data_IF_933220661645
#
_entry.id   IF_933220661645
#
_cell.length_a   1.000
_cell.length_b   1.000
_cell.length_c   1.000
_cell.angle_alpha   90.00
_cell.angle_beta   90.00
_cell.angle_gamma   90.00
#
_symmetry.space_group_name_H-M   'P 1'
#
loop_
_entity.id
_entity.type
_entity.pdbx_description
1 polymer ?
#
# COMPACT_ATOMS: atom_id res chain seq x y z
N UNK A 1 -5.61 5.71 -91.70
CA UNK A 1 -6.87 5.29 -91.17
C UNK A 1 -7.87 4.31 -90.57
N UNK A 2 -7.82 3.10 -91.34
CA UNK A 2 -8.72 1.72 -90.28
C UNK A 2 -7.80 1.60 -89.34
N UNK A 3 -6.47 1.50 -89.19
CA UNK A 3 -5.69 1.40 -88.11
C UNK A 3 -5.89 2.54 -86.89
N UNK A 4 -5.64 3.93 -86.88
CA UNK A 4 -6.04 4.69 -86.36
C UNK A 4 -7.76 4.67 -85.48
N UNK A 5 -8.66 4.59 -86.66
CA UNK A 5 -9.90 4.04 -86.80
C UNK A 5 -10.43 3.11 -85.60
N UNK A 6 -9.51 1.84 -85.56
CA UNK A 6 -9.37 0.95 -84.53
C UNK A 6 -8.84 1.47 -83.10
N UNK A 7 -7.91 1.82 -83.29
CA UNK A 7 -7.05 2.10 -81.84
C UNK A 7 -7.87 3.28 -81.31
N UNK A 8 -9.00 4.31 -82.21
CA UNK A 8 -9.80 5.24 -81.54
C UNK A 8 -11.27 4.50 -81.22
N UNK A 9 -11.62 3.24 -81.44
CA UNK A 9 -12.09 2.34 -81.19
C UNK A 9 -12.22 1.59 -79.55
N UNK A 10 -11.03 1.18 -79.91
CA UNK A 10 -10.12 0.56 -78.72
C UNK A 10 -10.40 1.28 -77.64
N UNK A 11 -9.59 2.40 -77.85
CA UNK A 11 -9.90 3.15 -76.61
C UNK A 11 -10.30 3.89 -76.01
N UNK A 12 -11.81 4.40 -76.89
CA UNK A 12 -13.47 4.64 -76.37
C UNK A 12 -14.01 3.36 -76.10
N UNK A 13 -13.73 2.15 -75.98
CA UNK A 13 -14.34 0.75 -75.55
C UNK A 13 -13.29 0.69 -74.04
N UNK A 14 -12.26 1.10 -74.18
CA UNK A 14 -11.78 1.12 -72.62
C UNK A 14 -12.26 2.15 -71.90
N UNK A 15 -12.49 3.15 -72.00
CA UNK A 15 -13.30 4.49 -71.45
C UNK A 15 -14.28 3.88 -70.86
N UNK A 16 -14.94 3.55 -71.46
CA UNK A 16 -16.95 2.92 -71.44
C UNK A 16 -16.28 1.66 -70.24
N UNK A 17 -15.43 1.28 -70.33
CA UNK A 17 -15.31 0.06 -69.05
C UNK A 17 -14.94 0.92 -67.22
N UNK A 18 -14.63 1.98 -67.41
CA UNK A 18 -14.88 3.24 -66.25
C UNK A 18 -16.50 2.55 -65.31
N UNK A 19 -16.09 1.67 -64.22
CA UNK A 19 -17.24 1.11 -63.71
C UNK A 19 -16.93 2.53 -61.91
N UNK A 20 -17.79 3.66 -62.39
CA UNK A 20 -18.11 4.36 -61.70
C UNK A 20 -17.91 4.07 -60.17
N UNK A 21 -18.57 3.25 -59.83
CA UNK A 21 -18.70 2.27 -58.49
C UNK A 21 -17.29 1.80 -58.20
N UNK A 22 -16.48 1.17 -59.14
CA UNK A 22 -15.28 0.08 -58.69
C UNK A 22 -14.19 1.27 -58.52
N UNK A 23 -14.22 2.59 -59.39
CA UNK A 23 -12.70 3.25 -59.84
C UNK A 23 -12.99 4.60 -58.87
N UNK A 24 -14.24 4.65 -58.22
CA UNK A 24 -14.29 5.55 -56.89
C UNK A 24 -15.29 5.96 -55.60
N UNK A 25 -16.26 4.75 -56.08
CA UNK A 25 -17.02 4.55 -54.92
C UNK A 25 -16.11 3.87 -53.49
N UNK A 26 -15.48 2.50 -53.97
CA UNK A 26 -14.79 1.34 -53.30
C UNK A 26 -13.41 2.06 -52.78
N UNK A 27 -12.71 3.61 -53.40
CA UNK A 27 -12.00 3.66 -53.19
C UNK A 27 -11.99 4.72 -52.22
N UNK A 28 -12.96 5.45 -52.53
CA UNK A 28 -13.38 6.22 -50.91
C UNK A 28 -14.47 5.56 -49.55
N UNK A 29 -15.15 4.52 -49.93
CA UNK A 29 -15.72 3.80 -48.98
C UNK A 29 -14.21 3.05 -48.18
N UNK A 30 -13.26 2.41 -48.85
CA UNK A 30 -12.24 2.01 -48.28
C UNK A 30 -11.37 2.87 -47.54
N UNK A 31 -10.88 3.88 -47.81
CA UNK A 31 -10.60 5.39 -46.66
C UNK A 31 -11.45 5.39 -45.89
N UNK A 32 -12.76 5.44 -45.90
CA UNK A 32 -13.92 5.88 -44.74
C UNK A 32 -14.06 4.52 -43.37
N UNK A 33 -14.26 3.54 -44.37
CA UNK A 33 -14.07 1.97 -43.31
C UNK A 33 -12.25 2.35 -42.92
N UNK A 34 -10.97 2.42 -43.28
CA UNK A 34 -9.94 2.49 -42.86
C UNK A 34 -10.03 3.65 -41.77
N UNK A 35 -10.76 4.68 -42.01
CA UNK A 35 -10.08 5.87 -40.85
C UNK A 35 -11.36 5.38 -39.57
N UNK A 36 -12.47 5.12 -39.45
CA UNK A 36 -13.20 4.77 -38.46
C UNK A 36 -12.44 3.33 -37.90
N UNK A 37 -11.91 2.06 -38.24
CA UNK A 37 -11.23 1.59 -37.65
C UNK A 37 -10.34 1.92 -37.19
N UNK A 38 -9.56 2.91 -37.81
CA UNK A 38 -8.56 3.30 -37.15
C UNK A 38 -8.52 3.99 -35.33
N UNK A 39 -9.75 5.12 -35.99
CA UNK A 39 -10.27 6.34 -34.68
C UNK A 39 -10.80 4.90 -33.61
N UNK A 40 -11.80 3.97 -33.51
CA UNK A 40 -12.09 2.73 -32.79
C UNK A 40 -10.70 2.25 -32.40
N UNK A 41 -10.20 1.83 -33.20
CA UNK A 41 -8.62 1.35 -32.83
C UNK A 41 -7.89 2.07 -31.78
N UNK A 42 -7.48 3.31 -32.04
CA UNK A 42 -6.85 4.24 -31.40
C UNK A 42 -7.72 4.38 -29.93
N UNK A 43 -9.10 4.87 -29.92
CA UNK A 43 -9.67 4.95 -28.88
C UNK A 43 -9.65 3.74 -27.95
N UNK A 44 -9.64 2.69 -28.39
CA UNK A 44 -9.50 0.86 -27.80
C UNK A 44 -8.49 1.12 -26.92
N UNK A 45 -7.13 1.26 -27.63
CA UNK A 45 -5.75 1.22 -27.10
C UNK A 45 -5.55 2.09 -26.06
N UNK A 46 -5.88 3.60 -26.31
CA UNK A 46 -5.64 4.79 -25.20
C UNK A 46 -6.45 3.99 -23.84
N UNK A 47 -7.81 3.39 -23.98
CA UNK A 47 -8.16 2.94 -22.73
C UNK A 47 -7.57 1.57 -22.52
N UNK A 48 -6.89 1.06 -23.10
CA UNK A 48 -6.32 0.03 -22.42
C UNK A 48 -5.23 0.52 -21.71
N UNK A 49 -4.40 1.64 -22.41
CA UNK A 49 -3.41 1.78 -21.89
C UNK A 49 -3.54 2.91 -20.49
N UNK A 50 -4.70 3.48 -20.72
CA UNK A 50 -4.96 3.70 -18.90
C UNK A 50 -5.49 2.78 -18.29
N UNK A 51 -6.01 1.43 -18.50
CA UNK A 51 -6.30 0.75 -17.66
C UNK A 51 -4.97 -0.36 -16.82
N UNK A 52 -3.89 -0.62 -18.01
CA UNK A 52 -2.65 -0.60 -17.73
C UNK A 52 -1.83 0.21 -16.54
N UNK A 53 -1.83 1.61 -17.32
CA UNK A 53 -1.30 2.32 -15.97
C UNK A 53 -2.21 2.64 -14.59
N UNK A 54 -3.17 2.23 -14.30
CA UNK A 54 -3.87 1.96 -13.25
C UNK A 54 -3.18 0.88 -12.46
N UNK A 55 -3.25 -0.45 -13.33
CA UNK A 55 -2.78 -1.29 -12.87
C UNK A 55 -1.33 -1.34 -12.05
N UNK A 56 -0.83 -0.46 -12.76
CA UNK A 56 0.84 -0.53 -12.59
C UNK A 56 0.98 0.18 -11.41
N UNK A 57 0.25 1.17 -11.09
CA UNK A 57 0.12 1.96 -9.83
C UNK A 57 -0.72 1.63 -8.83
N UNK A 58 -1.37 0.28 -8.71
CA UNK A 58 -1.73 -0.10 -7.85
C UNK A 58 -1.09 -0.99 -7.02
N UNK A 59 0.04 -1.83 -8.17
CA UNK A 59 0.71 -2.91 -7.73
C UNK A 59 2.23 -2.16 -7.11
N UNK A 60 2.16 -0.35 -7.75
CA UNK A 60 3.53 -0.14 -7.13
C UNK A 60 3.16 0.26 -5.48
N UNK A 61 2.21 0.63 -5.02
CA UNK A 61 1.47 0.67 -3.88
C UNK A 61 0.62 -0.22 -3.31
N UNK A 62 0.76 -1.28 -3.54
CA UNK A 62 0.54 -2.87 -2.43
C UNK A 62 2.30 -3.49 -2.66
N UNK A 63 3.18 -3.28 -3.38
CA UNK A 63 4.64 -3.58 -3.45
C UNK A 63 5.29 -2.64 -2.67
N UNK A 64 4.82 -1.15 -2.72
CA UNK A 64 5.19 -0.38 -1.66
C UNK A 64 4.92 -0.57 0.08
N UNK A 65 3.77 -0.33 0.13
CA UNK A 65 3.04 -1.36 1.75
C UNK A 65 3.72 -2.56 1.89
N UNK A 66 3.71 -3.28 1.24
CA UNK A 66 4.64 -4.94 1.74
C UNK A 66 5.71 -4.58 2.25
N UNK A 67 6.57 -3.51 1.31
CA UNK A 67 7.69 -3.31 1.68
C UNK A 67 7.35 -2.64 3.24
N UNK A 68 7.29 -1.90 3.37
CA UNK A 68 7.06 -0.92 4.97
C UNK A 68 6.35 -2.29 5.92
N UNK A 69 5.22 -2.85 5.72
CA UNK A 69 4.87 -3.96 6.35
C UNK A 69 6.29 -5.02 6.73
N UNK A 70 6.81 -5.47 5.79
CA UNK A 70 7.81 -6.27 5.76
C UNK A 70 9.17 -5.61 6.78
N UNK A 71 9.65 -4.31 7.21
CA UNK A 71 10.54 -3.55 7.76
C UNK A 71 9.56 -3.43 9.08
N UNK A 72 8.60 -2.92 9.35
CA UNK A 72 7.74 -3.10 10.20
C UNK A 72 7.78 -4.46 10.81
N UNK A 73 7.61 -5.88 10.70
CA UNK A 73 7.88 -7.06 10.94
C UNK A 73 9.57 -7.33 11.08
N UNK A 74 10.30 -7.11 10.65
CA UNK A 74 11.37 -6.92 10.84
C UNK A 74 11.59 -6.35 12.23
N UNK A 75 11.19 -5.00 12.26
CA UNK A 75 11.41 -4.16 13.83
C UNK A 75 11.14 -4.99 15.03
N UNK A 76 9.66 -5.60 14.78
CA UNK A 76 8.82 -5.79 15.97
C UNK A 76 9.46 -7.37 16.10
N UNK A 77 10.12 -8.23 15.17
CA UNK A 77 10.81 -9.15 15.43
C UNK A 77 11.54 -8.87 16.80
N UNK A 78 12.43 -7.86 16.56
CA UNK A 78 13.62 -7.51 17.33
C UNK A 78 13.35 -7.76 19.17
N UNK A 79 12.21 -7.29 19.28
CA UNK A 79 11.80 -7.36 20.96
C UNK A 79 10.57 -8.37 21.12
N UNK A 80 10.01 -9.23 19.91
CA UNK A 80 8.51 -9.66 20.47
C UNK A 80 8.83 -10.89 21.00
N UNK A 81 8.19 -10.76 22.50
CA UNK A 81 8.63 -11.71 23.28
C UNK A 81 9.00 -11.59 24.22
N UNK A 82 9.63 -9.97 24.35
CA UNK A 82 11.01 -9.53 25.31
C UNK A 82 10.36 -8.49 26.24
N UNK A 83 9.05 -8.03 26.02
CA UNK A 83 8.88 -7.12 26.35
C UNK A 83 8.32 -7.23 28.01
N UNK A 84 7.93 -6.40 28.21
CA UNK A 84 7.22 -6.30 30.03
C UNK A 84 6.53 -4.91 30.12
N UNK A 85 6.13 -5.25 30.82
CA UNK A 85 4.84 -3.82 31.26
C UNK A 85 5.51 -2.53 31.88
N UNK A 86 7.07 -2.73 32.13
CA UNK A 86 7.92 -1.59 32.83
C UNK A 86 8.58 -0.85 31.56
N UNK A 87 8.61 0.32 31.69
CA UNK A 87 8.96 1.36 30.63
C UNK A 87 10.94 1.17 30.82
N UNK A 88 11.17 1.02 31.78
CA UNK A 88 12.70 1.13 31.73
C UNK A 88 13.38 -0.14 31.42
N UNK A 89 12.75 -1.24 31.30
CA UNK A 89 13.05 -2.52 31.09
C UNK A 89 12.86 -2.71 29.37
N UNK A 90 11.28 -1.74 28.98
CA UNK A 90 11.12 -2.30 27.32
C UNK A 90 12.33 -1.39 26.48
N UNK A 91 12.85 -0.05 27.71
CA UNK A 91 14.01 0.75 26.76
C UNK A 91 15.26 -0.12 26.75
N UNK A 92 15.38 -1.02 27.74
CA UNK A 92 16.50 -1.80 27.66
C UNK A 92 16.64 -3.35 26.16
N UNK A 93 15.28 -3.26 26.26
CA UNK A 93 14.96 -4.62 25.54
C UNK A 93 14.53 -4.43 24.28
N UNK A 94 14.69 -3.27 23.80
CA UNK A 94 14.50 -2.94 22.35
C UNK A 94 15.94 -2.56 22.09
N UNK A 95 16.88 -3.75 20.93
CA UNK A 95 17.75 -3.55 20.78
C UNK A 95 18.13 -2.55 19.88
N UNK A 96 19.35 -1.96 19.26
CA UNK A 96 19.55 -1.45 17.87
C UNK A 96 18.88 -2.16 17.05
N UNK A 97 18.26 -1.52 16.62
CA UNK A 97 17.56 -1.82 15.01
C UNK A 97 18.67 -1.64 14.10
N UNK A 98 19.76 -2.77 13.77
CA UNK A 98 21.04 -2.08 12.45
C UNK A 98 20.02 -3.10 11.12
N UNK A 99 19.69 -2.24 10.00
CA UNK A 99 19.19 -2.78 8.85
C UNK A 99 18.59 -1.43 8.28
N UNK A 100 18.62 -1.76 6.87
CA UNK A 100 17.68 -0.89 5.38
C UNK A 100 16.40 -0.72 5.88
N UNK A 101 15.72 -0.05 7.22
CA UNK A 101 14.00 0.34 6.99
C UNK A 101 14.33 1.84 6.26
N UNK A 102 13.51 1.50 5.05
CA UNK A 102 13.70 3.01 4.07
C UNK A 102 12.16 3.79 4.18
N UNK A 103 12.63 4.67 3.90
CA UNK A 103 11.06 5.61 4.18
C UNK A 103 10.15 4.99 2.37
N UNK A 104 9.40 5.49 2.48
CA UNK A 104 8.87 5.05 0.94
C UNK A 104 8.01 6.30 0.70
N UNK A 105 7.64 6.58 -0.80
CA UNK A 105 7.43 7.46 -1.38
C UNK A 105 6.17 7.00 -2.88
N UNK A 106 5.40 6.88 -2.46
CA UNK A 106 4.48 6.68 -3.14
C UNK A 106 3.70 7.64 -3.33
N UNK A 107 3.03 7.98 -5.01
CA UNK A 107 2.26 9.25 -5.37
C UNK A 107 0.95 8.89 -4.90
N UNK A 108 0.72 9.74 -4.33
CA UNK A 108 -0.74 9.78 -4.32
C UNK A 108 -1.91 10.62 -4.92
N UNK A 109 -1.12 11.19 -5.81
CA UNK A 109 -2.16 11.55 -6.76
C UNK A 109 -2.54 10.96 -8.19
N UNK A 110 -1.62 10.10 -8.05
CA UNK A 110 -1.91 8.78 -9.04
C UNK A 110 -3.39 7.81 -8.78
N UNK A 111 -3.60 8.01 -7.46
CA UNK A 111 -4.56 6.94 -6.72
C UNK A 111 -6.11 7.78 -7.06
N UNK A 112 -5.93 8.47 -7.90
CA UNK A 112 -7.65 8.97 -8.08
C UNK A 112 -8.63 8.10 -8.03
N UNK A 113 -7.98 7.11 -9.23
CA UNK A 113 -9.32 6.17 -9.64
C UNK A 113 -9.70 5.44 -8.94
N UNK A 114 -9.03 5.41 -7.36
CA UNK A 114 -9.75 4.74 -6.30
C UNK A 114 -11.10 5.04 -5.75
N UNK A 115 -11.06 6.50 -5.52
CA UNK A 115 -11.89 7.20 -5.19
C UNK A 115 -13.30 6.87 -5.57
N UNK A 116 -14.36 6.58 -4.50
CA UNK A 116 -15.66 6.24 -4.25
C UNK A 116 -16.48 7.65 -5.34
N UNK A 117 -17.17 7.43 -5.91
CA UNK A 117 -18.46 8.47 -6.29
C UNK A 117 -19.44 8.38 -5.08
N UNK A 118 -20.10 9.86 -4.96
CA UNK A 118 -20.84 10.10 -3.31
C UNK A 118 -21.83 9.25 -3.24
N UNK A 119 -22.40 8.82 -4.36
CA UNK A 119 -23.71 7.92 -4.12
C UNK A 119 -23.46 6.47 -4.00
N UNK A 120 -22.37 6.24 -4.24
CA UNK A 120 -21.18 4.62 -3.33
C UNK A 120 -21.15 4.62 -2.17
N UNK A 121 -20.99 5.94 -1.39
CA UNK A 121 -20.10 6.25 -0.08
C UNK A 121 -21.12 5.58 1.14
N UNK A 122 -20.20 4.31 1.68
CA UNK A 122 -20.53 4.00 2.84
C UNK A 122 -19.53 4.22 3.93
N UNK A 123 -19.65 4.73 4.95
CA UNK A 123 -18.71 4.83 6.45
C UNK A 123 -18.22 3.68 6.56
N UNK A 124 -18.62 2.67 6.73
CA UNK A 124 -18.12 1.18 7.14
C UNK A 124 -17.10 0.46 6.77
N UNK A 125 -17.32 0.99 4.82
CA UNK A 125 -16.24 0.49 4.10
C UNK A 125 -15.32 1.19 3.54
N UNK A 126 -14.92 2.51 3.92
CA UNK A 126 -14.51 3.57 3.16
C UNK A 126 -12.78 3.95 3.51
N UNK A 127 -11.99 2.90 4.47
CA UNK A 127 -10.77 3.18 5.15
C UNK A 127 -9.46 2.99 4.17
N UNK A 128 -9.93 2.49 3.37
CA UNK A 128 -9.04 1.85 2.38
C UNK A 128 -9.43 2.52 0.78
N UNK A 129 -10.49 3.45 0.89
CA UNK A 129 -11.15 3.97 -0.39
C UNK A 129 -10.60 5.77 -0.27
N UNK A 130 -10.62 5.81 1.11
CA UNK A 130 -10.18 7.08 1.44
C UNK A 130 -8.88 7.88 1.00
N UNK A 131 -8.57 8.69 0.34
CA UNK A 131 -7.28 9.32 -0.59
C UNK A 131 -6.12 9.74 1.29
N UNK A 132 -7.11 10.04 1.84
CA UNK A 132 -5.98 11.10 3.40
C UNK A 132 -5.74 9.49 4.35
N UNK A 133 -6.86 8.94 4.72
CA UNK A 133 -6.35 7.36 5.28
C UNK A 133 -5.27 6.96 4.55
N UNK A 134 -5.20 6.18 3.28
CA UNK A 134 -4.31 5.65 2.20
C UNK A 134 -2.67 6.65 2.82
N UNK A 135 -2.52 7.88 2.45
CA UNK A 135 -1.63 8.85 2.55
C UNK A 135 -1.46 8.80 3.97
N UNK A 136 -1.91 8.80 5.14
CA UNK A 136 -1.75 8.90 6.45
C UNK A 136 -1.16 7.18 6.92
N UNK A 137 -0.96 6.00 6.20
CA UNK A 137 -0.61 5.06 6.65
C UNK A 137 1.57 5.04 5.77
N UNK A 138 1.62 5.88 4.78
CA UNK A 138 2.45 5.92 4.52
C UNK A 138 3.49 6.94 5.09
N UNK A 139 2.68 8.01 5.46
CA UNK A 139 2.86 9.49 6.16
C UNK A 139 3.73 8.52 7.97
N UNK A 140 2.97 8.04 8.09
CA UNK A 140 2.71 7.47 9.70
C UNK A 140 3.91 6.40 9.71
N UNK A 141 3.95 5.43 8.52
CA UNK A 141 5.00 4.43 8.35
C UNK A 141 6.56 5.46 8.15
N UNK A 142 6.75 6.64 7.70
CA UNK A 142 7.58 7.23 7.42
C UNK A 142 8.10 8.07 8.85
N UNK A 143 7.32 8.37 9.73
CA UNK A 143 7.57 8.89 10.49
C UNK A 143 8.30 8.03 11.44
N UNK A 144 7.38 6.69 11.80
CA UNK A 144 8.50 5.80 12.82
C UNK A 144 9.49 5.48 12.27
N UNK A 145 9.79 5.62 10.92
CA UNK A 145 11.41 4.96 10.41
C UNK A 145 11.78 6.25 10.92
N UNK A 146 12.00 7.13 10.89
CA UNK A 146 12.75 8.96 11.20
C UNK A 146 12.74 8.80 12.94
N UNK A 147 11.59 8.17 13.63
CA UNK A 147 11.70 8.13 15.02
C UNK A 147 12.73 7.25 15.57
N UNK A 148 13.09 5.92 14.59
CA UNK A 148 13.85 4.81 14.83
C UNK A 148 15.46 4.85 14.57
N UNK A 149 15.38 6.22 13.45
CA UNK A 149 16.34 6.31 13.17
C UNK A 149 17.11 7.41 14.86
N UNK A 150 16.19 8.11 15.06
CA UNK A 150 16.63 9.00 16.19
C UNK A 150 16.58 8.09 17.42
N UNK A 151 16.01 7.55 17.78
CA UNK A 151 16.52 6.75 18.74
C UNK A 151 17.61 5.94 18.90
N UNK A 152 17.67 4.90 17.13
CA UNK A 152 19.13 4.27 17.34
C UNK A 152 20.64 5.04 17.91
N UNK A 153 20.32 6.85 17.18
CA UNK A 153 21.40 7.56 17.63
C UNK A 153 21.82 7.67 18.91
N UNK A 154 20.18 7.93 19.73
CA UNK A 154 20.81 8.28 21.43
C UNK A 154 21.31 6.64 21.70
N UNK A 155 20.67 5.48 21.32
CA UNK A 155 21.00 3.98 21.76
C UNK A 155 22.59 4.06 21.33
N UNK A 156 23.66 4.73 20.22
CA UNK A 156 24.59 4.40 19.95
C UNK A 156 25.26 5.44 21.88
N UNK A 157 24.45 6.12 21.84
CA UNK A 157 25.76 7.33 22.98
C UNK A 157 25.00 6.83 24.05
N UNK A 158 24.16 5.88 25.09
CA UNK A 158 23.33 5.83 25.87
C UNK A 158 23.88 4.36 26.51
N UNK A 159 23.85 3.59 25.24
CA UNK A 159 24.16 2.07 26.03
C UNK A 159 25.88 1.99 26.23
N UNK A 160 27.08 2.64 25.22
CA UNK A 160 28.12 2.27 26.01
C UNK A 160 28.41 3.02 26.98
N UNK A 161 28.05 4.48 26.71
CA UNK A 161 28.19 5.20 27.95
C UNK A 161 28.08 4.93 29.62
N UNK A 162 26.60 3.50 29.52
CA UNK A 162 26.22 3.19 30.57
C UNK A 162 27.04 1.54 30.77
N UNK A 163 27.40 1.16 29.70
CA UNK A 163 27.56 -0.07 29.62
C UNK A 163 29.63 0.21 30.75
N UNK A 164 30.37 1.26 30.18
CA UNK A 164 31.56 1.59 30.64
C UNK A 164 31.84 1.55 32.32
N UNK A 165 30.57 2.53 32.69
CA UNK A 165 30.46 3.02 34.16
C UNK A 165 29.36 1.63 34.90
N UNK A 166 28.94 0.68 34.09
CA UNK A 166 28.32 -0.40 35.07
C UNK A 166 28.06 -1.52 34.47
N UNK A 167 28.79 -2.61 35.13
CA UNK A 167 28.75 -3.74 34.27
C UNK A 167 27.25 -4.18 33.54
N UNK A 168 26.91 -3.91 32.54
CA UNK A 168 25.11 -4.92 32.28
C UNK A 168 25.32 -6.13 31.31
N UNK A 169 25.46 -6.92 32.46
CA UNK A 169 25.26 -8.41 31.93
C UNK A 169 23.72 -8.36 31.08
N UNK A 170 23.90 -7.75 29.89
CA UNK A 170 22.43 -8.36 28.89
C UNK A 170 21.34 -7.16 29.12
N UNK A 171 20.70 -7.71 28.77
CA UNK A 171 19.59 -7.34 28.02
C UNK A 171 18.36 -6.24 29.09
N UNK A 172 18.49 -6.50 29.91
CA UNK A 172 18.13 -5.67 31.15
C UNK A 172 18.89 -4.22 31.86
N UNK A 173 18.32 -3.09 31.76
CA UNK A 173 18.67 -1.94 32.22
C UNK A 173 17.85 -2.55 34.02
N UNK A 174 18.69 -3.26 34.75
CA UNK A 174 18.38 -3.04 36.21
C UNK A 174 19.07 -2.34 37.05
N UNK A 175 19.22 -1.06 36.60
CA UNK A 175 19.39 -0.08 37.24
C UNK A 175 18.78 1.23 37.74
N UNK A 176 18.92 1.59 38.80
CA UNK A 176 17.92 2.60 38.99
C UNK A 176 18.31 4.48 38.77
N UNK A 177 17.36 4.63 38.11
CA UNK A 177 17.13 5.75 37.64
C UNK A 177 17.60 6.66 37.98
N UNK A 178 18.60 7.30 39.05
CA UNK A 178 19.74 8.00 39.70
C UNK A 178 21.15 7.56 39.47
N UNK A 179 21.06 6.01 38.82
CA UNK A 179 22.32 5.81 38.54
C UNK A 179 22.61 6.11 37.36
N UNK A 180 21.77 6.04 36.55
CA UNK A 180 21.57 6.62 34.71
C UNK A 180 21.62 8.08 35.13
N UNK A 181 20.96 8.76 35.73
CA UNK A 181 21.13 10.40 36.05
C UNK A 181 22.39 10.84 36.41
N UNK A 182 23.52 9.88 36.66
CA UNK A 182 24.85 10.80 37.04
C UNK A 182 26.19 10.18 35.93
N UNK A 183 24.83 9.37 34.74
CA UNK A 183 26.56 9.62 33.69
C UNK A 183 25.57 9.78 32.47
N UNK A 184 24.02 9.83 32.32
CA UNK A 184 23.72 10.25 30.97
C UNK A 184 22.55 11.76 31.43
N UNK A 185 22.60 12.55 30.85
CA UNK A 185 21.59 13.41 30.48
C UNK A 185 20.18 13.23 30.86
N UNK A 186 19.30 13.73 31.84
CA UNK A 186 17.91 13.16 32.08
C UNK A 186 17.22 13.51 30.10
N UNK A 187 17.20 14.54 30.30
CA UNK A 187 16.57 14.45 29.17
C UNK A 187 16.67 13.86 27.67
N UNK A 188 17.99 13.03 27.30
CA UNK A 188 18.56 12.27 26.74
C UNK A 188 17.90 11.17 27.15
N UNK A 189 17.96 10.56 28.47
CA UNK A 189 17.36 9.19 28.65
C UNK A 189 15.75 9.41 28.62
N UNK A 190 15.52 10.49 28.96
CA UNK A 190 13.85 10.51 28.90
C UNK A 190 13.15 10.40 27.53
N UNK A 191 14.17 11.18 26.26
CA UNK A 191 13.63 10.91 25.14
C UNK A 191 13.96 9.31 24.57
N UNK A 192 14.87 9.44 24.72
CA UNK A 192 15.29 7.48 24.78
C UNK A 192 14.47 6.39 24.87
N UNK A 193 13.29 6.75 26.24
CA UNK A 193 12.49 6.16 26.80
C UNK A 193 11.24 6.16 25.95
N UNK A 194 10.88 7.75 25.66
CA UNK A 194 9.99 8.16 24.84
C UNK A 194 9.53 7.41 23.41
N UNK A 195 10.79 7.54 22.82
CA UNK A 195 11.32 7.43 20.95
C UNK A 195 10.88 5.81 21.15
N UNK A 196 11.07 4.71 22.16
CA UNK A 196 11.06 3.96 22.28
C UNK A 196 9.82 2.93 22.68
N UNK A 197 8.84 3.77 23.39
CA UNK A 197 7.64 3.26 23.74
C UNK A 197 6.76 3.40 22.34
N UNK A 198 7.16 5.25 21.89
CA UNK A 198 6.33 5.26 21.11
C UNK A 198 6.38 4.43 19.51
N UNK A 199 7.47 4.00 19.25
CA UNK A 199 7.80 3.32 18.21
C UNK A 199 7.32 1.61 18.06
N UNK A 200 7.60 1.35 19.68
CA UNK A 200 6.84 0.00 19.97
C UNK A 200 4.88 -0.15 19.61
N UNK A 201 4.19 1.10 20.09
CA UNK A 201 2.75 1.36 20.25
C UNK A 201 2.56 1.53 18.23
N UNK A 202 3.31 2.62 17.99
CA UNK A 202 3.22 2.59 16.32
C UNK A 202 3.55 1.01 15.60
N UNK A 203 4.26 0.51 16.09
CA UNK A 203 4.79 -0.62 15.19
C UNK A 203 3.58 -1.73 15.21
N UNK A 204 3.01 -1.84 16.17
CA UNK A 204 1.79 -2.77 16.53
C UNK A 204 0.63 -1.94 15.83
N UNK A 205 0.34 -1.24 16.05
CA UNK A 205 -0.91 -0.67 15.02
C UNK A 205 -0.65 -0.50 13.66
N UNK A 206 0.42 0.15 13.32
CA UNK A 206 0.85 0.34 11.69
C UNK A 206 0.83 -1.21 10.97
N UNK A 207 1.37 -1.72 11.70
CA UNK A 207 1.52 -3.40 11.21
C UNK A 207 -0.42 -4.26 10.83
N UNK A 208 -0.97 -3.55 11.75
CA UNK A 208 -2.43 -4.31 11.91
C UNK A 208 -2.93 -3.46 10.61
N UNK A 209 -3.01 -2.03 10.18
CA UNK A 209 -3.65 -0.65 9.49
C UNK A 209 -2.91 -1.15 8.19
N UNK A 210 -1.77 -1.86 8.11
CA UNK A 210 -1.06 -1.98 6.48
C UNK A 210 -1.61 -3.27 6.29
N UNK A 211 -1.54 -4.44 7.46
CA UNK A 211 -1.86 -5.63 6.97
C UNK A 211 -3.16 -5.72 6.29
N UNK A 212 -4.38 -4.87 6.90
CA UNK A 212 -5.43 -4.86 6.66
C UNK A 212 -5.97 -4.07 5.44
N UNK A 213 -5.06 -3.27 5.07
CA UNK A 213 -5.07 -2.46 3.63
C UNK A 213 -4.27 -3.57 2.50
N UNK A 214 -3.81 -4.44 2.92
CA UNK A 214 -2.81 -5.50 1.76
C UNK A 214 -4.02 -6.37 1.69
N UNK A 215 -4.95 -6.81 2.29
CA UNK A 215 -5.67 -7.64 2.47
C UNK A 215 -6.95 -7.25 1.42
N UNK A 216 -7.63 -5.43 1.97
CA UNK A 216 -8.58 -5.22 0.80
C UNK A 216 -8.35 -4.57 -0.19
N UNK A 217 -7.51 -3.79 -0.15
CA UNK A 217 -6.60 -3.00 -1.38
C UNK A 217 -6.67 -3.38 -3.12
N UNK A 218 -6.40 -5.38 -2.70
CA UNK A 218 -6.26 -5.42 -4.51
C UNK A 218 -7.67 -5.63 -4.74
N UNK A 219 -8.52 -6.11 -3.63
CA UNK A 219 -9.86 -6.24 -4.07
C UNK A 219 -10.60 -4.67 -4.61
N UNK A 220 -10.27 -3.96 -3.93
CA UNK A 220 -10.74 -2.71 -4.16
C UNK A 220 -10.73 -2.11 -5.98
N UNK A 221 -8.87 -2.35 -6.06
CA UNK A 221 -8.17 -1.89 -7.03
C UNK A 221 -8.98 -2.52 -8.32
N UNK A 222 -9.43 -4.45 -8.10
CA UNK A 222 -10.36 -4.91 -9.30
C UNK A 222 -11.28 -4.63 -9.43
N UNK A 223 -11.92 -3.80 -8.23
CA UNK A 223 -13.58 -2.83 -8.67
C UNK A 223 -13.32 -1.55 -10.21
N UNK A 224 -12.05 -1.00 -9.92
CA UNK A 224 -11.59 0.29 -10.50
C UNK A 224 -11.18 0.03 -11.53
N UNK A 225 -10.48 -1.25 -11.99
CA UNK A 225 -9.60 -1.75 -13.07
C UNK A 225 -10.55 -2.95 -13.93
N UNK A 226 -10.98 -2.31 -14.97
CA UNK A 226 -10.54 -3.67 -16.05
C UNK A 226 -9.77 -4.36 -16.53
N UNK A 227 -9.84 -5.31 -15.09
CA UNK A 227 -8.82 -6.58 -15.47
C UNK A 227 -9.03 -7.58 -16.59
N UNK A 228 -10.29 -7.72 -16.55
CA UNK A 228 -10.49 -8.64 -18.20
C UNK A 228 -10.43 -8.19 -19.17
N UNK A 229 -10.21 -6.67 -19.71
CA UNK A 229 -9.39 -6.67 -20.96
C UNK A 229 -7.74 -7.04 -21.19
N UNK A 230 -7.56 -6.48 -19.60
CA UNK A 230 -5.48 -6.58 -19.86
C UNK A 230 -5.35 -7.77 -18.93
N UNK A 231 -6.27 -8.73 -18.93
CA UNK A 231 -5.53 -9.68 -18.15
C UNK A 231 -4.33 -10.80 -18.94
N UNK A 232 -3.97 -10.25 -20.05
CA UNK A 232 -2.56 -10.88 -20.40
C UNK A 232 -1.44 -10.01 -20.27
N UNK A 233 -1.47 -8.77 -19.48
CA UNK A 233 -0.84 -7.80 -19.10
C UNK A 233 0.03 -7.96 -18.02
N UNK A 234 -0.78 -7.57 -16.86
CA UNK A 234 -0.24 -8.30 -15.36
C UNK A 234 -1.74 -8.65 -14.21
N UNK A 235 -1.12 -8.80 -14.25
CA UNK A 235 -2.20 -9.43 -12.46
C UNK A 235 -1.73 -8.59 -11.14
N UNK A 236 -3.15 -7.76 -10.68
CA UNK A 236 -3.23 -7.04 -9.45
C UNK A 236 -2.55 -8.09 -8.24
N UNK A 237 -1.59 -7.80 -7.41
CA UNK A 237 -0.50 -8.28 -6.64
C UNK A 237 -1.68 -8.68 -5.13
N UNK A 238 -1.70 -9.72 -5.10
CA UNK A 238 -2.26 -10.21 -3.88
C UNK A 238 -1.30 -10.66 -2.80
N UNK A 239 -1.40 -10.61 -2.05
CA UNK A 239 -0.54 -10.88 -0.77
C UNK A 239 -1.34 -11.48 0.45
N UNK A 240 -0.53 -12.31 1.11
CA UNK A 240 -0.97 -13.18 2.07
C UNK A 240 -0.03 -13.47 2.74
N UNK A 241 -0.78 -14.08 4.21
CA UNK A 241 0.45 -13.91 5.40
C UNK A 241 0.03 -14.89 6.42
N UNK A 242 1.17 -15.52 6.50
CA UNK A 242 0.40 -16.67 7.75
C UNK A 242 1.11 -16.36 8.92
N UNK A 243 2.27 -16.18 9.78
CA UNK A 243 2.22 -15.61 10.76
C UNK A 243 1.83 -14.20 12.03
N UNK A 244 0.61 -14.75 11.93
CA UNK A 244 -0.56 -13.57 12.92
C UNK A 244 0.36 -13.60 14.01
N UNK A 245 0.58 -14.31 15.07
CA UNK A 245 1.00 -14.16 15.97
C UNK A 245 2.10 -12.75 15.96
N UNK A 246 2.65 -12.47 15.20
CA UNK A 246 3.48 -11.18 14.93
C UNK A 246 2.53 -10.22 14.81
N UNK A 247 1.12 -9.97 14.30
CA UNK A 247 0.01 -9.26 14.42
C UNK A 247 -0.21 -9.02 16.05
N UNK A 248 -0.31 -9.80 16.62
CA UNK A 248 -0.82 -9.39 18.14
C UNK A 248 -0.38 -8.24 18.76
N UNK A 249 -0.97 -7.54 19.61
CA UNK A 249 -0.34 -5.89 20.08
C UNK A 249 0.33 -6.87 21.32
N UNK A 250 1.42 -5.98 21.23
CA UNK A 250 2.70 -6.29 22.56
C UNK A 250 1.68 -5.62 24.42
N UNK A 251 2.32 -6.48 25.15
CA UNK A 251 2.08 -6.05 26.34
C UNK A 251 1.90 -4.14 26.33
N UNK A 252 0.74 -4.16 27.22
CA UNK A 252 0.24 -2.51 27.46
C UNK A 252 1.71 -1.88 28.21
N UNK A 253 2.18 -0.70 28.04
CA UNK A 253 2.93 -0.23 29.21
C UNK A 253 2.18 0.05 30.01
N UNK A 254 2.89 -0.02 31.38
CA UNK A 254 2.89 0.52 32.66
C UNK A 254 2.97 2.48 32.32
N UNK A 255 1.11 2.83 31.95
CA UNK A 255 1.24 4.21 32.27
C UNK A 255 1.00 5.20 33.31
N UNK A 256 0.76 4.84 34.67
CA UNK A 256 1.00 5.40 35.56
C UNK A 256 2.90 5.64 35.86
N UNK A 257 3.81 4.62 35.58
CA UNK A 257 5.05 4.44 35.97
C UNK A 257 6.01 5.38 35.03
N UNK A 258 5.49 5.11 33.57
CA UNK A 258 5.81 6.52 32.84
C UNK A 258 5.36 7.84 32.97
N UNK A 259 3.96 7.74 33.73
CA UNK A 259 3.60 9.53 34.29
C UNK A 259 4.69 9.78 35.13
N UNK A 260 4.83 9.11 35.81
CA UNK A 260 5.80 9.31 36.94
C UNK A 260 7.44 9.79 36.44
N UNK A 261 7.83 8.69 35.68
CA UNK A 261 9.06 9.06 34.89
C UNK A 261 9.16 10.41 34.08
N UNK A 262 7.94 10.68 33.61
CA UNK A 262 7.78 11.91 32.63
C UNK A 262 7.58 13.25 33.74
N UNK A 263 6.79 13.07 35.40
CA UNK A 263 6.64 14.15 35.93
C UNK A 263 5.37 14.61 35.24
N UNK A 264 4.28 14.02 34.69
CA UNK A 264 3.61 14.48 33.83
C UNK A 264 1.87 13.45 34.47
N UNK A 265 1.06 13.39 34.05
CA UNK A 265 -0.59 12.98 34.42
C UNK A 265 -0.82 11.55 33.76
N UNK A 266 -1.47 10.78 34.15
CA UNK A 266 -1.19 9.21 33.58
C UNK A 266 -2.36 9.78 31.81
N UNK A 267 -2.96 10.42 32.28
CA UNK A 267 -3.87 11.22 30.75
C UNK A 267 -3.10 11.53 30.05
N UNK A 268 -2.31 12.30 30.07
CA UNK A 268 -1.03 13.25 29.35
C UNK A 268 -0.50 12.29 28.43
N UNK A 269 -0.06 11.10 29.38
CA UNK A 269 1.09 10.28 28.56
C UNK A 269 -0.02 9.09 27.66
N UNK A 270 -0.91 9.06 27.57
CA UNK A 270 -1.90 8.11 27.30
C UNK A 270 -2.02 8.94 25.47
N UNK A 271 -2.55 10.14 25.73
CA UNK A 271 -2.89 10.94 25.06
C UNK A 271 -1.32 11.42 23.59
N UNK A 272 -0.54 11.44 24.73
CA UNK A 272 1.19 11.36 23.81
C UNK A 272 1.51 10.52 22.98
N UNK A 273 0.77 9.15 23.45
CA UNK A 273 1.07 8.38 22.77
C UNK A 273 -0.23 7.85 21.93
N UNK A 274 -0.87 8.30 21.57
CA UNK A 274 -2.11 8.31 20.57
C UNK A 274 -1.25 8.12 19.36
N UNK A 275 -1.82 6.95 18.60
CA UNK A 275 -1.36 6.79 17.26
C UNK A 275 -2.45 7.30 16.04
N UNK A 276 -3.65 7.13 16.64
CA UNK A 276 -4.97 7.60 15.28
C UNK A 276 -4.92 6.10 14.91
N UNK A 277 -4.65 5.24 15.19
CA UNK A 277 -4.85 3.88 14.93
C UNK A 277 -5.68 2.72 15.82
N UNK A 278 -5.86 2.86 17.40
CA UNK A 278 -6.04 2.00 18.47
C UNK A 278 -7.65 1.71 18.25
N UNK A 279 -7.84 1.92 17.20
CA UNK A 279 -8.93 1.00 17.06
C UNK A 279 -9.14 0.51 15.84
N UNK A 280 -8.40 0.10 15.23
CA UNK A 280 -8.35 -0.83 13.76
C UNK A 280 -8.86 -1.59 14.28
N UNK A 281 -9.76 -2.69 13.20
CA UNK A 281 -10.19 -3.76 13.08
C UNK A 281 -9.28 -4.49 13.20
N UNK A 282 -9.77 -5.68 13.65
CA UNK A 282 -9.21 -7.21 13.85
C UNK A 282 -8.23 -7.36 12.66
N UNK A 283 -7.13 -8.12 12.49
CA UNK A 283 -6.62 -8.38 11.69
C UNK A 283 -7.47 -9.32 10.61
N UNK A 284 -7.54 -9.49 9.10
CA UNK A 284 -7.91 -10.07 8.31
C UNK A 284 -7.31 -11.20 7.98
N UNK A 285 -7.51 -12.54 8.40
CA UNK A 285 -7.17 -13.88 8.02
C UNK A 285 -7.11 -13.91 6.23
N UNK A 286 -6.19 -13.43 6.23
CA UNK A 286 -5.50 -14.06 4.43
C UNK A 286 -4.50 -14.86 4.45
N UNK A 287 -4.90 -15.80 4.87
CA UNK A 287 -3.50 -16.78 4.58
C UNK A 287 -3.43 -17.98 3.36
N UNK A 288 -2.01 -18.26 3.23
CA UNK A 288 -1.94 -19.59 2.22
C UNK A 288 -2.90 -20.83 2.17
N UNK A 289 -3.45 -20.88 3.57
CA UNK A 289 -4.36 -21.79 3.36
C UNK A 289 -5.72 -21.61 2.58
N UNK A 290 -5.95 -20.54 2.91
CA UNK A 290 -7.50 -19.62 2.25
C UNK A 290 -7.41 -20.23 0.84
N UNK A 291 -6.32 -20.07 0.44
CA UNK A 291 -5.76 -20.58 -1.46
C UNK A 291 -6.09 -21.59 -1.77
N UNK A 292 -5.87 -22.70 -0.93
CA UNK A 292 -5.89 -24.19 -0.61
C UNK A 292 -7.17 -24.65 -1.10
N UNK A 293 -8.03 -23.99 -0.31
CA UNK A 293 -9.78 -24.51 0.21
C UNK A 293 -10.77 -23.12 0.45
N UNK A 294 -10.51 -22.16 -0.66
CA UNK A 294 -11.08 -21.27 -0.72
C UNK A 294 -12.95 -21.62 0.22
N UNK A 295 -13.16 -21.03 1.36
CA UNK A 295 -14.58 -21.09 2.07
C UNK A 295 -15.81 -21.17 1.02
N UNK A 296 -16.80 -21.69 1.44
CA UNK A 296 -18.26 -21.58 0.31
C UNK A 296 -18.67 -19.55 0.19
N UNK A 297 -18.01 -18.90 1.11
CA UNK A 297 -18.24 -17.22 1.33
C UNK A 297 -17.55 -16.49 0.73
N UNK A 298 -16.27 -17.07 0.91
CA UNK A 298 -15.31 -16.77 -0.32
C UNK A 298 -15.59 -16.27 -1.73
N UNK A 299 -15.87 -17.70 -2.06
CA UNK A 299 -16.56 -18.13 -3.43
C UNK A 299 -17.73 -17.60 -3.89
N UNK A 300 -18.34 -17.18 -2.73
CA UNK A 300 -19.80 -16.23 -3.16
C UNK A 300 -19.29 -14.77 -3.10
N UNK A 301 -18.65 -14.25 -2.07
CA UNK A 301 -17.44 -12.86 -2.37
C UNK A 301 -16.81 -12.37 -3.83
N UNK A 302 -16.47 -12.99 -4.61
CA UNK A 302 -15.42 -13.65 -5.33
C UNK A 302 -16.29 -13.83 -6.96
N UNK A 303 -17.69 -14.37 -6.37
CA UNK A 303 -18.53 -14.36 -7.66
C UNK A 303 -19.45 -12.70 -7.98
N UNK A 304 -19.55 -12.15 -6.22
CA UNK A 304 -20.21 -10.97 -6.21
C UNK A 304 -19.93 -9.71 -7.10
N UNK A 305 -17.88 -10.06 -6.63
CA UNK A 305 -17.06 -8.95 -6.87
C UNK A 305 -17.05 -8.86 -8.21
N UNK A 306 -16.92 -10.07 -9.27
CA UNK A 306 -17.08 -10.48 -11.06
C UNK A 306 -18.41 -9.51 -11.21
N UNK A 307 -18.85 -9.75 -10.64
CA UNK A 307 -20.59 -9.57 -11.27
C UNK A 307 -20.57 -7.90 -10.90
N UNK A 308 -19.77 -7.13 -10.25
CA UNK A 308 -19.72 -5.62 -9.92
C UNK A 308 -19.35 -4.84 -10.76
N UNK A 309 -17.99 -5.84 -11.09
CA UNK A 309 -17.00 -5.47 -12.30
C UNK A 309 -17.43 -5.52 -13.48
N UNK A 310 -18.44 -6.61 -14.09
CA UNK A 310 -18.83 -6.52 -15.42
C UNK A 310 -20.35 -5.26 -15.16
N UNK A 311 -21.18 -5.33 -14.23
CA UNK A 311 -21.64 -3.75 -14.19
C UNK A 311 -21.18 -2.45 -14.22
N UNK A 312 -19.97 -2.00 -13.86
CA UNK A 312 -19.73 -1.04 -13.76
C UNK A 312 -18.95 -0.41 -14.64
N UNK A 313 -18.49 -1.79 -15.75
CA UNK A 313 -17.80 -1.56 -17.25
C UNK A 313 -18.36 -1.58 -18.55
N UNK A 314 -19.77 -2.09 -18.33
CA UNK A 314 -20.95 -1.83 -19.66
C UNK A 314 -21.18 -0.59 -20.50
N UNK A 315 -20.60 0.42 -19.45
CA UNK A 315 -21.15 1.52 -20.42
C UNK A 315 -20.00 2.23 -21.22
N UNK A 316 -19.71 1.16 -21.72
CA UNK A 316 -18.00 2.04 -22.67
C UNK A 316 -18.41 1.50 -24.00
N UNK A 317 -19.44 1.24 -24.61
CA UNK A 317 -20.07 0.64 -26.36
C UNK A 317 -21.26 0.67 -26.27
N UNK A 318 -22.09 1.85 -25.37
CA UNK A 318 -23.27 2.70 -25.57
C UNK A 318 -23.20 3.61 -26.41
#
# INVERSE_FOLDING_TARGET
MEAELKEIASAINELSTVNPVKDYIFPLAIVLIGGLVAHFSAAYLRYLDAQKEKLDIANDWILGMQQAFNSLMAIKGNYFGKLTDAPLQRAGAFPEVIGSSQTIDLKMNKLSFIVQPLEEFSEEDNFHMNPAYISGLQHNYNLLINMLQRRNMLAAQIIPTLGQHYSTRGVHLDLELEQIYQVIPPSEFLGYVQLTEQIIKSTDELLIAIHNFLCQFPDICKLSIDTQRIKHYRKVVEIYYDRMDLLENSPTVNYGALAKLFRVTEEEVRERFSTGYENQPVPIEKTTESLKNPGVDDAIKKHKLNDSIKKRHRYWWV
#
